data_IF_057589443441
#
_entry.id   IF_057589443441
#
_cell.length_a   1.000
_cell.length_b   1.000
_cell.length_c   1.000
_cell.angle_alpha   90.00
_cell.angle_beta   90.00
_cell.angle_gamma   90.00
#
_symmetry.space_group_name_H-M   'P 1'
#
loop_
_entity.id
_entity.type
_entity.pdbx_description
1 polymer ?
#
# COMPACT_ATOMS: atom_id res chain seq x y z
N UNK A 1 19.50 -41.37 -40.66
CA UNK A 1 17.73 -40.77 -40.41
C UNK A 1 17.74 -41.19 -38.39
N UNK A 2 18.28 -42.05 -38.33
CA UNK A 2 18.76 -42.66 -36.42
C UNK A 2 19.58 -42.27 -35.52
N UNK A 3 20.53 -41.16 -36.57
CA UNK A 3 21.79 -40.44 -35.45
C UNK A 3 21.28 -39.04 -35.41
N UNK A 4 20.22 -38.09 -36.32
CA UNK A 4 20.01 -37.20 -35.91
C UNK A 4 18.69 -37.34 -34.73
N UNK A 5 18.07 -38.13 -34.88
CA UNK A 5 17.06 -37.83 -33.90
C UNK A 5 17.26 -38.05 -32.24
N UNK A 6 18.44 -38.24 -32.02
CA UNK A 6 19.21 -38.41 -30.71
C UNK A 6 19.67 -37.40 -30.44
N UNK A 7 20.46 -36.19 -31.16
CA UNK A 7 20.75 -35.35 -31.20
C UNK A 7 19.98 -34.47 -31.39
N UNK A 8 18.71 -34.11 -31.82
CA UNK A 8 17.84 -33.32 -31.60
C UNK A 8 17.07 -33.64 -30.21
N UNK A 9 17.11 -34.52 -29.71
CA UNK A 9 16.16 -35.03 -28.32
C UNK A 9 17.57 -34.95 -27.28
N UNK A 10 18.71 -34.35 -27.35
CA UNK A 10 19.65 -34.23 -26.22
C UNK A 10 19.96 -32.47 -26.39
N UNK A 11 19.15 -32.16 -27.38
CA UNK A 11 19.21 -30.04 -27.01
C UNK A 11 18.21 -29.83 -26.53
N UNK A 12 16.92 -30.24 -26.41
CA UNK A 12 15.91 -29.92 -25.78
C UNK A 12 15.79 -30.52 -24.03
N UNK A 13 16.45 -31.10 -23.77
CA UNK A 13 16.90 -31.02 -22.38
C UNK A 13 18.05 -30.55 -21.59
N UNK A 14 18.63 -29.31 -22.17
CA UNK A 14 19.45 -28.01 -22.05
C UNK A 14 18.31 -27.04 -21.90
N UNK A 15 17.42 -27.20 -21.50
CA UNK A 15 16.67 -25.80 -21.06
C UNK A 15 16.78 -25.98 -19.47
N UNK A 16 17.77 -25.37 -19.03
CA UNK A 16 17.96 -25.06 -17.60
C UNK A 16 17.16 -24.66 -17.52
N UNK A 17 16.31 -25.19 -16.30
CA UNK A 17 15.25 -24.44 -15.27
C UNK A 17 15.98 -22.89 -14.76
N UNK A 18 15.54 -21.98 -15.36
CA UNK A 18 15.79 -20.61 -15.19
C UNK A 18 14.79 -20.48 -14.06
N UNK A 19 15.42 -20.47 -13.03
CA UNK A 19 14.73 -19.89 -11.65
C UNK A 19 14.65 -18.65 -12.08
N UNK A 20 13.45 -18.44 -12.13
CA UNK A 20 13.64 -16.76 -12.20
C UNK A 20 13.06 -16.64 -10.59
N UNK A 21 14.05 -15.70 -9.91
CA UNK A 21 14.28 -14.84 -8.31
C UNK A 21 12.78 -14.24 -9.02
N UNK A 22 11.81 -15.29 -8.80
CA UNK A 22 10.42 -14.07 -8.28
C UNK A 22 10.96 -13.54 -6.92
N UNK A 23 10.60 -12.67 -6.33
CA UNK A 23 11.12 -12.05 -4.85
C UNK A 23 9.48 -12.43 -4.65
N UNK A 24 9.81 -13.68 -3.70
CA UNK A 24 8.46 -13.59 -3.41
C UNK A 24 8.19 -12.83 -1.80
N UNK A 25 7.10 -11.86 -1.85
CA UNK A 25 6.71 -11.84 -0.61
C UNK A 25 6.61 -12.31 0.57
N UNK A 26 6.88 -11.86 1.57
CA UNK A 26 6.87 -13.11 2.46
C UNK A 26 6.32 -12.50 3.93
N UNK A 27 5.70 -12.95 4.75
CA UNK A 27 5.82 -12.34 6.07
C UNK A 27 7.04 -12.87 6.83
N UNK A 28 7.22 -11.74 8.13
CA UNK A 28 8.48 -11.80 8.60
C UNK A 28 9.40 -11.73 7.92
N UNK A 29 9.78 -10.97 6.75
CA UNK A 29 10.94 -10.46 5.95
C UNK A 29 11.75 -9.65 6.57
N UNK A 30 11.79 -9.24 7.51
CA UNK A 30 12.59 -8.36 8.24
C UNK A 30 13.16 -8.95 9.80
N UNK A 31 12.78 -9.70 9.69
CA UNK A 31 12.76 -10.42 11.14
C UNK A 31 14.34 -10.47 11.28
N UNK A 32 15.10 -10.64 10.41
CA UNK A 32 16.67 -11.05 10.97
C UNK A 32 17.33 -9.27 10.48
N UNK A 33 16.65 -8.67 9.96
CA UNK A 33 17.24 -6.88 9.92
C UNK A 33 16.86 -6.34 10.58
N UNK A 34 15.50 -6.00 10.79
CA UNK A 34 14.62 -4.71 11.84
C UNK A 34 13.46 -5.79 12.27
N UNK A 35 14.02 -6.65 13.19
CA UNK A 35 13.18 -7.31 14.08
C UNK A 35 11.73 -7.05 14.34
N UNK A 36 12.15 -5.25 15.21
CA UNK A 36 10.60 -4.56 15.48
C UNK A 36 10.08 -4.12 14.16
N UNK A 37 10.23 -3.91 12.88
CA UNK A 37 9.49 -3.27 12.05
C UNK A 37 8.08 -2.87 12.15
N UNK A 38 7.47 -3.62 12.23
CA UNK A 38 5.68 -3.51 12.50
C UNK A 38 5.42 -3.04 13.32
N UNK A 39 5.81 -2.75 14.90
CA UNK A 39 5.67 -2.25 15.65
C UNK A 39 6.07 -0.63 16.21
N UNK A 40 7.20 -0.34 15.08
CA UNK A 40 7.74 1.02 15.24
C UNK A 40 6.73 1.85 14.05
N UNK A 41 6.51 0.72 13.16
CA UNK A 41 5.61 1.89 12.25
C UNK A 41 4.30 1.72 12.74
N UNK A 42 3.11 1.04 13.34
CA UNK A 42 2.08 0.53 13.94
C UNK A 42 2.51 2.21 15.35
N UNK A 43 3.26 2.26 15.92
CA UNK A 43 3.65 3.15 16.51
C UNK A 43 3.57 4.61 16.07
N UNK A 44 4.33 4.77 14.80
CA UNK A 44 3.98 6.38 14.01
C UNK A 44 2.91 6.33 13.58
N UNK A 45 2.48 5.37 13.16
CA UNK A 45 0.72 5.26 12.61
C UNK A 45 -0.17 5.92 13.28
N UNK A 46 -0.33 5.25 14.28
CA UNK A 46 -0.97 5.26 15.97
C UNK A 46 -0.86 6.60 16.05
N UNK A 47 -0.06 7.17 15.92
CA UNK A 47 0.38 8.65 16.79
C UNK A 47 -0.40 9.42 15.85
N UNK A 48 -0.35 9.45 14.12
CA UNK A 48 -0.77 10.29 13.31
C UNK A 48 -2.47 10.06 13.29
N UNK A 49 -2.91 9.02 13.59
CA UNK A 49 -4.27 8.95 13.30
C UNK A 49 -4.74 9.52 14.39
N UNK A 50 -4.24 9.32 15.57
CA UNK A 50 -4.72 10.66 17.03
C UNK A 50 -4.69 11.79 16.61
N UNK A 51 -4.10 12.01 15.43
CA UNK A 51 -3.94 13.61 15.33
C UNK A 51 -5.30 14.27 14.51
N UNK A 52 -5.31 13.20 13.63
CA UNK A 52 -6.81 13.58 13.18
C UNK A 52 -6.84 11.78 11.85
N UNK A 53 -8.16 12.33 12.03
CA UNK A 53 -9.10 11.12 11.89
C UNK A 53 -8.96 10.44 10.21
N UNK A 54 -8.60 11.33 8.88
CA UNK A 54 -8.33 11.67 7.83
C UNK A 54 -7.34 10.97 7.93
N UNK A 55 -6.34 10.91 8.48
CA UNK A 55 -5.28 9.97 7.93
C UNK A 55 -5.73 8.69 7.55
N UNK A 56 -6.39 7.66 7.98
CA UNK A 56 -7.47 7.00 7.93
C UNK A 56 -7.38 6.06 6.43
N UNK A 57 -8.62 7.13 6.06
CA UNK A 57 -8.39 7.03 4.53
C UNK A 57 -7.51 7.79 3.40
N UNK A 58 -6.79 8.88 4.01
CA UNK A 58 -5.41 9.17 3.16
C UNK A 58 -4.32 8.12 3.26
N UNK A 59 -4.30 7.38 4.38
CA UNK A 59 -3.39 6.54 3.81
C UNK A 59 -3.85 5.18 3.24
N UNK A 60 -5.32 4.71 3.40
CA UNK A 60 -5.43 3.45 2.41
C UNK A 60 -5.86 4.44 0.89
N UNK A 61 -5.77 5.74 0.64
CA UNK A 61 -6.17 6.12 -0.50
C UNK A 61 -4.86 6.07 -1.08
N UNK A 62 -3.43 6.35 -0.61
CA UNK A 62 -2.03 6.66 -1.04
C UNK A 62 -1.90 5.55 -1.39
N UNK A 63 -2.36 4.34 -0.76
CA UNK A 63 -1.77 3.03 -1.33
C UNK A 63 -2.41 2.38 -2.65
N UNK A 64 -3.58 2.32 -2.42
CA UNK A 64 -4.38 1.78 -3.76
C UNK A 64 -3.74 3.46 -5.18
N UNK A 65 -3.67 4.40 -4.69
CA UNK A 65 -2.75 4.89 -6.23
C UNK A 65 -1.75 4.67 -6.25
N UNK A 66 -0.93 4.01 -5.05
CA UNK A 66 0.55 3.77 -5.73
C UNK A 66 0.18 2.47 -6.43
N UNK A 67 -0.34 1.33 -5.82
CA UNK A 67 -0.57 -0.52 -6.59
C UNK A 67 -1.15 -0.19 -7.96
N UNK A 68 -2.08 0.50 -8.19
CA UNK A 68 -2.74 0.46 -9.50
C UNK A 68 -2.17 1.58 -10.84
N UNK A 69 -1.03 2.28 -10.31
CA UNK A 69 -0.62 2.97 -11.60
C UNK A 69 0.91 2.00 -12.24
N UNK A 70 2.12 1.87 -11.19
CA UNK A 70 2.70 0.90 -11.58
C UNK A 70 3.33 -0.37 -10.91
N UNK A 71 2.25 -0.60 -10.07
CA UNK A 71 2.74 -1.77 -8.79
C UNK A 71 2.80 -0.52 -7.58
N UNK A 72 2.98 -1.90 -6.54
CA UNK A 72 3.20 -1.22 -5.12
C UNK A 72 4.72 -1.26 -4.71
N UNK A 73 4.96 0.13 -5.26
CA UNK A 73 6.84 0.16 -4.99
C UNK A 73 6.81 1.83 -4.41
N UNK A 74 5.84 2.64 -3.74
CA UNK A 74 6.06 3.84 -3.43
C UNK A 74 6.83 5.15 -4.55
N UNK A 75 6.40 4.93 -5.97
CA UNK A 75 6.50 5.58 -6.74
C UNK A 75 5.70 6.91 -6.91
N UNK A 76 4.51 6.74 -6.19
CA UNK A 76 3.75 8.00 -5.95
C UNK A 76 4.51 8.78 -4.79
N UNK A 77 5.20 8.18 -3.83
CA UNK A 77 5.53 9.55 -2.94
C UNK A 77 6.83 10.30 -3.36
N UNK A 78 7.50 9.94 -4.63
CA UNK A 78 8.84 10.46 -5.33
C UNK A 78 8.32 11.95 -5.44
N UNK A 79 9.16 12.77 -5.15
CA UNK A 79 8.87 14.36 -5.51
C UNK A 79 9.23 14.66 -6.70
N UNK A 80 8.37 15.72 -7.32
CA UNK A 80 9.09 16.05 -8.95
C UNK A 80 10.29 17.03 -8.66
N UNK A 81 11.20 16.26 -9.53
CA UNK A 81 12.47 17.66 -9.88
C UNK A 81 12.16 18.65 -10.96
N UNK A 82 13.65 19.15 -11.65
CA UNK A 82 13.31 20.11 -12.40
C UNK A 82 13.06 19.52 -13.77
N UNK A 83 13.55 18.54 -14.07
CA UNK A 83 13.31 17.59 -15.32
C UNK A 83 12.50 16.43 -15.30
N UNK A 84 11.66 16.12 -14.41
CA UNK A 84 10.93 15.13 -14.10
C UNK A 84 9.59 15.77 -13.53
N UNK A 85 8.58 15.77 -14.02
CA UNK A 85 7.31 15.79 -12.88
C UNK A 85 7.00 14.37 -12.73
N UNK A 86 6.59 13.88 -11.30
CA UNK A 86 6.47 12.59 -10.23
C UNK A 86 5.18 12.23 -10.47
N UNK A 87 4.60 11.27 -10.07
CA UNK A 87 3.19 10.90 -10.13
C UNK A 87 2.52 11.68 -8.82
N UNK A 88 2.87 11.95 -7.96
CA UNK A 88 2.72 12.63 -6.67
C UNK A 88 1.28 14.39 -7.39
N UNK A 89 2.14 14.59 -8.47
CA UNK A 89 1.87 16.19 -9.14
C UNK A 89 0.99 15.96 -10.39
N UNK A 90 0.36 14.64 -10.67
CA UNK A 90 -0.82 14.45 -11.86
C UNK A 90 -1.95 14.96 -11.15
N UNK A 91 -2.71 15.36 -12.08
CA UNK A 91 -3.83 15.95 -11.33
C UNK A 91 -4.87 14.79 -10.99
N UNK A 92 -4.88 13.79 -11.18
CA UNK A 92 -5.87 12.66 -10.42
C UNK A 92 -5.25 12.31 -8.89
N UNK A 93 -3.59 12.55 -8.31
CA UNK A 93 -3.35 12.66 -7.28
C UNK A 93 -3.15 13.92 -6.79
N UNK A 94 -3.71 15.07 -6.84
CA UNK A 94 -3.28 16.43 -6.16
C UNK A 94 -4.43 16.19 -5.24
N UNK A 95 -5.45 15.75 -5.66
CA UNK A 95 -6.31 14.89 -4.35
C UNK A 95 -6.20 14.06 -3.52
N UNK A 96 -5.29 13.79 -3.47
CA UNK A 96 -4.03 12.97 -2.68
C UNK A 96 -4.20 14.07 -0.97
N UNK A 97 -4.33 13.25 0.35
CA UNK A 97 -4.45 14.26 1.78
C UNK A 97 -2.97 13.75 2.00
N UNK A 98 -2.42 15.01 2.41
CA UNK A 98 -1.31 15.29 2.69
C UNK A 98 -0.62 14.03 3.89
N UNK A 99 -1.87 14.12 4.40
CA UNK A 99 -1.54 13.27 5.68
C UNK A 99 -1.22 11.64 5.65
N UNK A 100 -1.68 10.95 4.25
CA UNK A 100 -1.50 9.94 3.88
C UNK A 100 0.15 9.91 3.34
N UNK A 101 0.86 11.16 2.98
CA UNK A 101 2.31 11.10 2.82
C UNK A 101 3.25 11.35 4.02
N UNK A 102 2.45 12.35 4.72
CA UNK A 102 3.22 12.32 6.18
C UNK A 102 2.98 10.97 7.39
N UNK A 103 2.34 10.35 6.66
CA UNK A 103 1.98 9.16 7.69
C UNK A 103 3.35 8.12 7.54
N UNK A 104 3.65 7.66 5.78
CA UNK A 104 4.80 7.40 5.44
C UNK A 104 5.94 8.30 5.95
N UNK A 105 6.16 9.22 5.53
CA UNK A 105 7.37 10.03 6.24
C UNK A 105 7.65 10.01 7.50
N UNK A 106 6.56 10.39 8.15
CA UNK A 106 6.99 9.83 9.85
C UNK A 106 7.79 8.22 10.37
N UNK A 107 6.37 7.51 9.42
CA UNK A 107 7.11 6.08 9.99
C UNK A 107 8.41 5.79 9.56
N UNK A 108 8.81 6.14 8.32
CA UNK A 108 10.26 6.00 7.83
C UNK A 108 11.26 6.37 8.65
N UNK A 109 10.77 7.77 9.08
CA UNK A 109 11.61 8.67 10.11
C UNK A 109 12.20 7.93 11.51
N UNK A 110 10.37 7.16 11.65
CA UNK A 110 11.09 6.53 13.35
C UNK A 110 11.92 4.89 12.99
N UNK A 111 11.62 4.13 11.73
CA UNK A 111 12.23 3.27 11.38
C UNK A 111 13.79 3.66 11.36
N UNK A 112 13.92 4.86 10.33
CA UNK A 112 15.47 4.95 10.23
C UNK A 112 16.18 5.53 11.09
N UNK A 113 15.38 5.80 12.75
CA UNK A 113 16.17 6.20 13.67
C UNK A 113 17.02 4.79 14.26
N UNK A 114 16.31 4.05 14.06
CA UNK A 114 16.84 3.11 14.50
C UNK A 114 17.96 2.25 14.05
N UNK A 115 19.01 2.30 14.38
CA UNK A 115 20.48 2.03 13.77
C UNK A 115 20.16 0.55 12.50
N UNK A 116 19.75 -0.70 13.32
CA UNK A 116 19.53 -1.45 12.40
C UNK A 116 18.83 -1.64 11.34
N UNK A 117 18.25 -0.81 11.32
CA UNK A 117 16.86 -0.48 10.43
C UNK A 117 17.07 0.10 9.01
N UNK A 118 18.19 1.35 9.69
CA UNK A 118 18.33 2.21 8.62
C UNK A 118 18.59 2.27 7.44
N UNK A 119 17.99 2.83 6.87
CA UNK A 119 17.75 2.26 5.45
C UNK A 119 18.00 0.80 4.63
N UNK A 120 16.91 0.04 5.33
CA UNK A 120 17.00 -1.00 5.01
C UNK A 120 15.52 -1.36 4.57
N UNK A 121 14.29 -1.19 5.46
CA UNK A 121 13.28 -1.20 5.00
C UNK A 121 12.55 -0.03 4.03
N UNK A 122 11.93 -0.14 3.08
CA UNK A 122 11.26 0.13 1.60
C UNK A 122 10.16 0.90 1.93
N UNK A 123 10.08 2.23 1.28
CA UNK A 123 8.94 3.15 1.70
C UNK A 123 7.64 2.15 0.91
N UNK A 124 7.93 1.12 0.43
CA UNK A 124 6.74 0.47 -0.42
C UNK A 124 6.50 -0.67 0.90
N UNK A 125 6.89 -1.28 1.58
CA UNK A 125 6.28 -1.77 2.78
C UNK A 125 6.05 -0.88 4.28
N UNK A 126 6.68 0.02 4.27
CA UNK A 126 6.04 1.12 5.14
C UNK A 126 4.79 1.73 4.78
N UNK A 127 3.96 2.11 3.45
CA UNK A 127 2.95 2.25 3.03
C UNK A 127 1.80 1.03 3.54
N UNK A 128 2.38 -0.06 2.80
CA UNK A 128 1.94 -1.58 3.08
C UNK A 128 1.64 -1.75 4.53
N UNK A 129 2.86 -1.99 5.52
CA UNK A 129 1.97 -1.72 6.91
C UNK A 129 0.98 -0.81 7.53
N UNK A 130 1.78 0.65 6.96
CA UNK A 130 1.04 1.63 7.67
C UNK A 130 -0.96 1.43 7.67
N UNK A 131 -1.26 0.53 6.01
CA UNK A 131 -2.10 0.65 5.31
C UNK A 131 -3.21 -0.17 6.04
N UNK A 132 -2.32 -1.28 6.74
CA UNK A 132 -2.90 -2.38 7.29
C UNK A 132 -3.20 -1.80 9.08
N UNK A 133 -2.62 -1.04 9.22
CA UNK A 133 -2.16 -0.15 10.64
C UNK A 133 -3.26 0.83 11.01
N UNK A 134 -3.23 1.76 10.41
CA UNK A 134 -4.97 2.69 10.00
C UNK A 134 -5.82 1.78 9.80
N UNK A 135 -6.13 0.81 9.28
CA UNK A 135 -7.51 0.09 8.92
C UNK A 135 -8.20 -0.80 10.26
N UNK A 136 -6.85 -1.26 11.09
CA UNK A 136 -7.12 -1.87 11.93
C UNK A 136 -6.80 -0.64 13.50
N UNK A 137 -6.79 0.29 13.29
CA UNK A 137 -6.68 1.34 14.38
C UNK A 137 -7.90 2.15 14.51
N UNK A 138 -8.76 1.95 13.75
CA UNK A 138 -9.85 2.62 13.67
C UNK A 138 -10.73 1.63 14.77
N UNK A 139 -10.09 0.19 15.42
CA UNK A 139 -11.08 0.18 16.24
C UNK A 139 -10.18 0.36 17.54
N UNK A 140 -9.15 0.79 17.44
CA UNK A 140 -8.39 1.11 19.09
C UNK A 140 -8.76 2.77 19.48
N UNK A 141 -9.08 3.72 18.42
CA UNK A 141 -9.32 4.83 18.44
C UNK A 141 -10.82 4.88 19.38
N UNK A 142 -11.34 4.80 19.63
CA UNK A 142 -12.82 4.52 20.46
C UNK A 142 -12.53 4.66 21.62
N UNK A 143 -11.35 4.32 22.38
CA UNK A 143 -11.43 4.25 23.76
C UNK A 143 -10.97 5.69 24.45
N UNK A 144 -10.39 7.03 23.82
CA UNK A 144 -10.06 7.88 23.89
C UNK A 144 -10.79 9.23 23.36
N UNK A 145 -11.11 9.12 21.63
CA UNK A 145 -12.49 9.63 21.75
C UNK A 145 -14.02 9.44 22.11
N UNK A 146 -14.41 9.06 22.80
CA UNK A 146 -15.37 9.05 23.91
C UNK A 146 -15.46 10.14 25.20
N UNK A 147 -14.21 10.16 25.19
CA UNK A 147 -14.32 10.89 26.48
C UNK A 147 -14.60 12.68 25.70
N UNK A 148 -14.10 13.11 24.61
CA UNK A 148 -14.13 14.34 23.82
C UNK A 148 -15.76 14.64 23.24
N UNK A 149 -16.05 13.51 22.32
CA UNK A 149 -17.59 12.89 22.18
C UNK A 149 -18.76 12.82 22.87
N UNK A 150 -18.38 13.22 24.07
CA UNK A 150 -19.25 12.62 25.10
C UNK A 150 -19.97 13.71 25.81
N UNK A 151 -19.76 14.79 25.31
CA UNK A 151 -19.83 16.28 25.13
C UNK A 151 -21.68 16.66 23.96
N UNK A 152 -21.87 16.10 23.30
CA UNK A 152 -22.88 15.99 21.96
C UNK A 152 -23.93 14.52 22.13
N UNK A 153 -24.46 14.89 22.71
CA UNK A 153 -26.30 13.61 23.06
C UNK A 153 -26.39 13.53 21.98
N UNK A 154 -26.37 14.07 20.35
CA UNK A 154 -26.80 13.22 18.67
C UNK A 154 -25.85 12.64 18.17
N UNK A 155 -25.12 12.23 18.80
CA UNK A 155 -24.09 11.39 18.25
C UNK A 155 -23.55 9.73 18.33
N UNK A 156 -24.13 9.44 19.76
CA UNK A 156 -23.94 8.41 20.84
C UNK A 156 -24.25 7.05 19.96
N UNK A 157 -24.89 7.41 19.25
CA UNK A 157 -25.76 5.70 18.32
C UNK A 157 -24.74 5.62 16.65
N UNK A 158 -24.12 6.56 16.28
CA UNK A 158 -22.99 6.66 15.24
C UNK A 158 -21.58 6.13 15.90
N UNK A 159 -21.06 6.33 16.99
CA UNK A 159 -19.75 5.79 17.95
C UNK A 159 -20.17 4.61 18.42
N UNK A 160 -21.23 3.99 18.32
CA UNK A 160 -21.50 2.83 18.34
C UNK A 160 -21.39 1.73 17.02
N UNK A 161 -21.71 1.88 16.36
CA UNK A 161 -21.24 1.69 14.96
C UNK A 161 -20.20 1.60 14.59
N UNK A 162 -19.54 2.13 14.58
CA UNK A 162 -18.28 2.61 14.21
C UNK A 162 -17.11 1.72 15.37
N UNK A 163 -17.55 1.63 16.59
CA UNK A 163 -16.97 0.51 17.36
C UNK A 163 -17.19 -0.94 17.31
N UNK A 164 -18.16 -1.14 16.60
CA UNK A 164 -17.84 -2.36 16.07
C UNK A 164 -17.90 -2.50 14.68
N UNK A 165 -17.55 -1.65 13.78
CA UNK A 165 -16.97 -1.64 12.38
C UNK A 165 -15.42 -1.26 12.09
N UNK A 166 -14.95 -1.33 12.86
CA UNK A 166 -13.29 -1.56 12.80
C UNK A 166 -12.87 -2.39 11.92
N UNK A 167 -12.16 -2.24 11.35
CA UNK A 167 -11.23 -2.78 10.06
C UNK A 167 -10.89 -4.01 10.52
N UNK A 168 -10.76 -5.20 9.54
CA UNK A 168 -10.13 -6.68 10.40
C UNK A 168 -8.51 -6.52 10.08
N UNK A 169 -7.66 -7.49 11.75
CA UNK A 169 -6.25 -7.02 11.19
C UNK A 169 -5.93 -8.17 10.19
N UNK A 170 -5.21 -8.29 9.45
CA UNK A 170 -4.79 -8.92 8.92
C UNK A 170 -2.88 -9.03 8.00
N UNK A 171 -2.89 -10.13 8.31
CA UNK A 171 -1.09 -10.69 8.22
C UNK A 171 -0.62 -9.71 6.68
N UNK A 172 0.36 -8.95 6.55
CA UNK A 172 0.77 -8.29 5.38
C UNK A 172 2.29 -9.04 5.32
N UNK A 173 2.52 -9.46 3.49
CA UNK A 173 3.61 -9.89 3.12
C UNK A 173 4.90 -8.52 2.97
N UNK A 174 5.82 -8.82 2.95
CA UNK A 174 6.80 -7.65 2.75
C UNK A 174 7.99 -8.24 2.06
N UNK A 175 8.72 -7.64 1.71
CA UNK A 175 9.84 -7.40 0.92
C UNK A 175 9.49 -7.03 -0.82
N UNK A 176 9.10 -6.06 -0.38
CA UNK A 176 8.53 -4.80 -1.56
C UNK A 176 9.93 -3.79 -1.68
N UNK A 177 10.24 -3.27 -2.88
CA UNK A 177 11.55 -2.50 -3.28
C UNK A 177 10.74 -1.22 -3.45
N UNK A 178 11.62 -0.23 -3.35
CA UNK A 178 11.22 1.53 -3.81
C UNK A 178 11.35 1.51 -5.34
N UNK A 179 10.45 2.24 -5.90
CA UNK A 179 10.72 2.30 -7.54
C UNK A 179 11.39 2.98 -8.11
N UNK A 180 12.11 3.30 -9.05
CA UNK A 180 13.38 4.25 -9.22
C UNK A 180 12.94 4.90 -10.39
N UNK A 181 11.35 5.04 -10.70
CA UNK A 181 11.27 5.96 -11.40
C UNK A 181 9.64 6.11 -11.25
N UNK A 182 9.12 7.55 -11.09
CA UNK A 182 7.85 8.40 -10.75
C UNK A 182 7.63 9.26 -12.19
N UNK A 183 6.70 8.96 -12.73
CA UNK A 183 6.46 9.74 -13.95
C UNK A 183 5.02 10.04 -13.94
N UNK A 184 4.69 11.20 -13.90
CA UNK A 184 3.14 12.00 -14.29
C UNK A 184 2.31 11.36 -15.50
N UNK A 185 3.07 10.97 -16.22
CA UNK A 185 2.26 10.69 -17.93
C UNK A 185 2.43 8.80 -17.68
N UNK A 186 2.66 8.19 -16.30
CA UNK A 186 2.59 6.67 -15.66
C UNK A 186 0.99 6.91 -15.42
N UNK A 187 0.19 7.73 -14.62
CA UNK A 187 -1.06 7.52 -13.54
C UNK A 187 -2.41 7.79 -14.96
N UNK A 188 -1.72 8.31 -16.22
CA UNK A 188 -3.21 8.58 -17.58
C UNK A 188 -3.51 7.29 -17.40
N UNK A 189 -5.62 6.99 -17.49
CA UNK A 189 -6.28 5.78 -17.98
C UNK A 189 -5.57 4.67 -16.96
N UNK A 190 -4.96 4.61 -15.46
CA UNK A 190 -4.73 3.33 -15.05
C UNK A 190 -5.70 3.41 -13.51
N UNK A 191 -5.78 4.84 -12.95
CA UNK A 191 -6.86 5.20 -12.10
C UNK A 191 -7.92 5.52 -12.26
N UNK A 192 -8.82 4.57 -11.98
CA UNK A 192 -10.41 4.42 -11.90
C UNK A 192 -11.22 6.14 -11.73
N UNK A 193 -11.85 6.64 -12.69
CA UNK A 193 -12.31 7.81 -12.84
C UNK A 193 -13.68 7.82 -11.69
N UNK A 194 -13.88 8.71 -11.45
CA UNK A 194 -15.53 8.88 -10.81
C UNK A 194 -16.98 8.61 -11.41
N UNK A 195 -16.64 9.04 -13.11
CA UNK A 195 -17.51 8.78 -13.75
C UNK A 195 -17.88 7.68 -14.76
N UNK A 196 -16.83 6.44 -14.43
CA UNK A 196 -16.83 5.03 -14.79
C UNK A 196 -18.07 4.51 -14.68
N UNK A 197 -18.62 3.65 -15.73
CA UNK A 197 -19.75 2.91 -15.37
C UNK A 197 -19.47 1.45 -14.58
N UNK A 198 -20.24 0.51 -13.91
CA UNK A 198 -19.51 -0.62 -13.43
C UNK A 198 -18.56 -1.55 -14.87
N UNK A 199 -19.16 -1.57 -15.63
CA UNK A 199 -18.24 -2.21 -16.79
C UNK A 199 -16.97 -2.18 -17.23
N UNK A 200 -16.95 -0.31 -17.12
CA UNK A 200 -15.15 0.55 -17.07
C UNK A 200 -14.69 0.02 -16.21
N UNK A 201 -14.83 0.12 -14.82
CA UNK A 201 -14.85 -0.04 -13.69
C UNK A 201 -13.67 -1.87 -13.43
N UNK A 202 -15.22 -2.35 -13.48
CA UNK A 202 -14.59 -3.87 -14.01
C UNK A 202 -13.27 -4.52 -14.84
N UNK A 203 -13.58 -3.69 -16.05
CA UNK A 203 -11.99 -3.99 -17.04
C UNK A 203 -11.24 -3.44 -16.19
N UNK A 204 -10.86 -2.05 -15.57
CA UNK A 204 -9.48 -1.64 -15.18
C UNK A 204 -9.45 -2.09 -13.92
N UNK A 205 -10.11 -2.64 -13.10
CA UNK A 205 -9.28 -3.75 -11.79
C UNK A 205 -9.01 -4.66 -12.67
N UNK A 206 -9.72 -5.55 -13.43
CA UNK A 206 -9.10 -6.52 -14.27
C UNK A 206 -7.77 -6.37 -14.86
N UNK A 207 -6.94 -4.98 -14.85
CA UNK A 207 -6.22 -4.53 -15.81
C UNK A 207 -4.86 -5.14 -14.43
N UNK A 208 -5.17 -4.81 -13.49
CA UNK A 208 -4.72 -5.23 -12.21
C UNK A 208 -4.78 -6.26 -12.01
N UNK A 209 -5.43 -7.37 -12.09
CA UNK A 209 -5.55 -8.80 -12.16
C UNK A 209 -6.98 -8.48 -11.00
N UNK A 210 -7.77 -7.87 -10.26
CA UNK A 210 -8.43 -8.07 -9.20
C UNK A 210 -9.77 -8.15 -10.22
N UNK A 211 -10.36 -9.18 -9.14
CA UNK A 211 -11.61 -9.49 -9.38
C UNK A 211 -12.78 -8.18 -9.48
N UNK A 212 -14.06 -8.88 -9.96
CA UNK A 212 -15.12 -7.49 -9.59
C UNK A 212 -15.92 -7.81 -7.99
N UNK A 213 -15.58 -8.61 -6.85
CA UNK A 213 -15.56 -8.81 -5.51
C UNK A 213 -14.57 -7.75 -5.02
N UNK A 214 -12.98 -7.98 -5.51
CA UNK A 214 -12.33 -6.89 -4.82
C UNK A 214 -12.34 -5.47 -5.10
N UNK A 215 -13.13 -5.26 -6.52
CA UNK A 215 -13.17 -3.87 -6.56
C UNK A 215 -14.79 -3.58 -5.92
N UNK A 216 -16.04 -4.57 -5.53
CA UNK A 216 -16.57 -3.70 -4.86
C UNK A 216 -16.09 -3.53 -3.23
N UNK A 217 -14.89 -4.38 -2.82
CA UNK A 217 -14.27 -4.83 -1.77
C UNK A 217 -13.53 -3.28 -1.31
N UNK A 218 -13.17 -3.06 -2.32
CA UNK A 218 -12.28 -1.68 -2.84
C UNK A 218 -12.60 -0.63 -2.09
N UNK A 219 -13.98 -0.64 -3.03
CA UNK A 219 -14.84 0.49 -3.22
C UNK A 219 -15.40 1.38 -1.66
N UNK A 220 -15.25 0.24 -0.58
CA UNK A 220 -16.13 0.23 0.85
C UNK A 220 -15.29 1.29 1.80
N UNK A 221 -13.40 1.98 1.07
CA UNK A 221 -12.91 2.41 1.85
C UNK A 221 -13.03 3.85 1.65
#
# INVERSE_FOLDING_TARGET
>A
MRLTAVLLLLVVTAAGSATFCEAKLRRNYYAGVCPNVEAIVRGAVARKVQQTLTTVGATVRLFFHDCFVQGCDASVIVASTANNTAEKDHPNNLSLAGDGFDTVIKAKEAVDAVPQCRNKVSCADILTMATRDVIALVRDLQLTFALSLCLQPKFLNVTTLLAQAGGPSYAVELGRLDGLSSMASSVTGKLPAPFLNLDQLTAIFATNGLSQADMIALSGT
#
